data_IF_495400338500
#
_entry.id   IF_495400338500
#
_cell.length_a   1.000
_cell.length_b   1.000
_cell.length_c   1.000
_cell.angle_alpha   90.00
_cell.angle_beta   90.00
_cell.angle_gamma   90.00
#
_symmetry.space_group_name_H-M   'P 1'
#
loop_
_entity.id
_entity.type
_entity.pdbx_description
1 polymer ?
#
# COMPACT_ATOMS: atom_id res chain seq x y z
N UNK A 1 -42.05 16.38 -0.11
CA UNK A 1 -41.51 14.94 -0.16
C UNK A 1 -40.71 14.33 -1.27
N UNK A 2 -40.79 15.11 -1.91
CA UNK A 2 -40.07 14.47 -3.45
C UNK A 2 -39.01 15.64 -3.11
N UNK A 3 -38.50 16.07 -2.76
CA UNK A 3 -37.05 16.51 -2.30
C UNK A 3 -36.06 16.39 -1.43
N UNK A 4 -36.57 15.68 -0.57
CA UNK A 4 -35.78 14.92 0.48
C UNK A 4 -35.23 13.79 -0.63
N UNK A 5 -36.13 12.84 -1.24
CA UNK A 5 -35.80 11.70 -2.22
C UNK A 5 -34.67 12.13 -3.35
N UNK A 6 -34.64 13.65 -3.83
CA UNK A 6 -33.70 13.81 -4.47
C UNK A 6 -32.07 14.45 -3.73
N UNK A 7 -32.68 14.49 -2.84
CA UNK A 7 -31.04 14.91 -1.71
C UNK A 7 -30.45 13.33 -1.34
N UNK A 8 -30.98 12.42 -1.87
CA UNK A 8 -30.37 10.91 -1.45
C UNK A 8 -29.83 10.33 -2.05
N UNK A 9 -30.54 10.51 -3.43
CA UNK A 9 -29.69 9.80 -4.95
C UNK A 9 -28.50 10.39 -5.07
N UNK A 10 -27.89 10.96 -4.85
CA UNK A 10 -26.71 11.52 -5.08
C UNK A 10 -25.51 11.52 -4.64
N UNK A 11 -25.08 10.53 -3.98
CA UNK A 11 -23.54 10.40 -3.01
C UNK A 11 -23.07 9.01 -3.40
N UNK A 12 -23.13 8.80 -4.28
CA UNK A 12 -22.50 7.50 -4.64
C UNK A 12 -21.60 7.70 -4.96
N UNK A 13 -20.38 7.54 -4.93
CA UNK A 13 -18.85 7.77 -5.23
C UNK A 13 -18.42 6.68 -6.44
N UNK A 14 -18.14 7.13 -7.20
CA UNK A 14 -18.16 5.75 -8.71
C UNK A 14 -16.59 5.99 -8.84
N UNK A 15 -15.67 4.96 -8.16
CA UNK A 15 -14.47 5.06 -8.32
C UNK A 15 -13.89 3.85 -9.26
N UNK A 16 -14.86 3.63 -10.31
CA UNK A 16 -14.75 2.86 -11.21
C UNK A 16 -15.13 3.77 -12.80
N UNK A 17 -13.93 4.60 -13.23
CA UNK A 17 -14.56 5.77 -13.99
C UNK A 17 -13.28 5.36 -15.68
N UNK A 18 -13.88 5.90 -16.83
CA UNK A 18 -12.94 5.65 -17.60
C UNK A 18 -11.47 6.40 -17.46
N UNK A 19 -11.78 7.31 -16.85
CA UNK A 19 -10.39 8.01 -16.42
C UNK A 19 -9.89 7.70 -15.33
N UNK A 20 -10.28 7.39 -14.52
CA UNK A 20 -9.49 6.22 -12.96
C UNK A 20 -8.74 5.14 -14.18
N UNK A 21 -9.44 4.58 -14.63
CA UNK A 21 -8.86 3.51 -15.08
C UNK A 21 -8.01 3.54 -16.12
N UNK A 22 -8.18 4.18 -17.14
CA UNK A 22 -6.68 4.79 -17.96
C UNK A 22 -4.94 5.08 -16.82
N UNK A 23 -5.61 5.82 -16.14
CA UNK A 23 -4.55 6.77 -15.00
C UNK A 23 -3.74 4.98 -14.57
N UNK A 24 -4.53 4.22 -14.09
CA UNK A 24 -4.57 3.15 -13.11
C UNK A 24 -3.69 2.19 -14.21
N UNK A 25 -3.79 1.93 -15.29
CA UNK A 25 -3.50 1.49 -16.44
C UNK A 25 -2.37 2.01 -17.08
N UNK A 26 -2.05 3.49 -17.47
CA UNK A 26 -0.91 3.91 -17.55
C UNK A 26 0.64 4.11 -16.08
N UNK A 27 -0.12 4.31 -15.52
CA UNK A 27 0.84 4.68 -14.10
C UNK A 27 1.34 2.79 -13.40
N UNK A 28 0.39 2.02 -13.58
CA UNK A 28 0.45 0.79 -13.58
C UNK A 28 1.51 -0.11 -14.24
N UNK A 29 1.67 0.35 -15.57
CA UNK A 29 2.21 -0.05 -16.47
C UNK A 29 3.87 0.27 -16.41
N UNK A 30 3.43 1.40 -15.92
CA UNK A 30 5.53 2.25 -15.30
C UNK A 30 5.82 1.96 -14.09
N UNK A 31 4.92 1.52 -13.40
CA UNK A 31 5.31 0.67 -11.68
C UNK A 31 5.34 -0.51 -12.48
N UNK A 32 5.26 -1.17 -13.23
CA UNK A 32 5.49 -2.63 -13.61
C UNK A 32 6.91 -2.43 -14.17
N UNK A 33 7.25 -1.59 -14.98
CA UNK A 33 8.52 -1.38 -15.89
C UNK A 33 9.90 -0.62 -14.93
N UNK A 34 9.25 -0.27 -14.00
CA UNK A 34 10.51 0.41 -12.58
C UNK A 34 10.27 -1.00 -11.89
N UNK A 35 9.64 -1.81 -11.60
CA UNK A 35 9.76 -2.93 -10.93
C UNK A 35 10.96 -4.22 -11.89
N UNK A 36 11.26 -3.57 -12.88
CA UNK A 36 12.62 -4.29 -13.56
C UNK A 36 13.78 -3.89 -13.06
N UNK A 37 13.88 -2.46 -12.72
CA UNK A 37 15.06 -2.28 -12.20
C UNK A 37 15.43 -2.27 -10.69
N UNK A 38 16.60 -3.30 -10.23
CA UNK A 38 16.76 -3.53 -9.04
C UNK A 38 17.72 -2.39 -8.41
N UNK A 39 17.51 -2.09 -6.69
CA UNK A 39 18.15 -1.25 -6.56
C UNK A 39 19.38 -1.64 -5.44
N UNK A 40 20.65 -1.23 -6.50
CA UNK A 40 21.75 -2.25 -6.29
C UNK A 40 22.37 -3.02 -4.88
N UNK A 41 22.04 -1.80 -3.78
CA UNK A 41 22.17 -1.43 -2.41
C UNK A 41 21.53 -3.29 -1.70
N UNK A 42 20.16 -3.59 -1.99
CA UNK A 42 19.55 -4.82 -1.89
C UNK A 42 18.63 -5.41 -2.91
N UNK A 43 18.91 -6.87 -2.76
CA UNK A 43 18.45 -7.93 -3.88
C UNK A 43 16.61 -8.12 -3.45
N UNK A 44 16.26 -7.84 -4.54
CA UNK A 44 15.15 -8.19 -4.27
C UNK A 44 14.04 -6.96 -4.17
N UNK A 45 14.37 -5.85 -3.74
CA UNK A 45 13.92 -4.41 -4.02
C UNK A 45 14.02 -3.89 -5.40
N UNK A 46 13.03 -3.06 -5.71
CA UNK A 46 12.82 -1.93 -6.93
C UNK A 46 12.37 -0.76 -6.84
N UNK A 47 12.51 -0.08 -7.77
CA UNK A 47 12.12 1.41 -7.69
C UNK A 47 10.10 1.14 -8.20
N UNK A 48 9.62 0.56 -8.20
CA UNK A 48 8.11 0.06 -8.58
C UNK A 48 7.40 1.00 -7.64
N UNK A 49 7.80 1.09 -6.55
CA UNK A 49 6.43 2.11 -5.74
C UNK A 49 6.83 3.65 -5.94
N UNK A 50 7.59 4.11 -6.18
CA UNK A 50 7.85 5.70 -6.56
C UNK A 50 6.39 6.10 -7.62
N UNK A 51 5.99 5.04 -8.66
CA UNK A 51 5.20 5.60 -9.68
C UNK A 51 3.75 5.43 -8.89
N UNK A 52 3.51 4.54 -8.16
CA UNK A 52 2.04 4.33 -7.28
C UNK A 52 1.94 4.98 -6.17
N UNK A 53 3.20 5.25 -5.10
CA UNK A 53 3.18 6.40 -4.27
C UNK A 53 2.69 7.93 -4.89
N UNK A 54 3.80 8.08 -6.46
CA UNK A 54 2.83 9.45 -6.66
C UNK A 54 1.48 9.77 -7.18
N UNK A 55 1.28 8.30 -7.75
CA UNK A 55 -0.33 8.46 -7.62
C UNK A 55 -1.25 8.15 -6.85
N UNK A 56 -0.64 7.80 -5.86
CA UNK A 56 -1.32 7.64 -4.26
C UNK A 56 -1.51 9.22 -3.77
N UNK A 57 -0.56 10.05 -3.79
CA UNK A 57 0.01 11.44 -3.36
C UNK A 57 -0.84 12.37 -4.48
N UNK A 58 -0.86 12.04 -5.62
CA UNK A 58 -1.63 13.24 -6.84
C UNK A 58 -2.96 12.87 -6.90
N UNK A 59 -3.31 11.37 -7.37
CA UNK A 59 -4.79 11.58 -7.54
C UNK A 59 -5.46 10.32 -6.64
N UNK A 60 -4.71 10.02 -5.40
CA UNK A 60 -5.53 9.96 -4.35
C UNK A 60 -5.03 8.24 -4.31
N UNK A 61 -5.26 7.40 -2.72
CA UNK A 61 -5.31 6.24 -2.40
C UNK A 61 -5.60 5.24 -3.59
N UNK A 62 -7.25 5.43 -3.69
CA UNK A 62 -7.70 4.56 -4.42
C UNK A 62 -6.81 4.34 -6.37
N UNK A 63 -6.03 5.09 -6.83
CA UNK A 63 -5.65 5.11 -7.82
C UNK A 63 -3.94 4.55 -7.78
N UNK A 64 -3.52 4.89 -6.27
CA UNK A 64 -2.13 4.10 -5.41
C UNK A 64 -2.09 2.96 -5.33
N UNK A 65 -3.39 2.44 -4.96
CA UNK A 65 -2.87 1.39 -4.35
C UNK A 65 -3.62 0.13 -6.04
N UNK A 66 -4.15 0.68 -7.15
CA UNK A 66 -4.61 -0.18 -8.27
C UNK A 66 -3.37 0.08 -9.29
N UNK A 67 -2.59 0.74 -9.40
CA UNK A 67 -0.97 1.00 -10.09
C UNK A 67 -0.31 0.63 -9.49
N UNK A 68 -0.56 -0.02 -8.42
CA UNK A 68 0.54 -0.95 -7.45
C UNK A 68 0.41 -2.24 -7.78
N UNK A 69 -0.92 -2.60 -7.82
CA UNK A 69 -1.70 -3.75 -8.11
C UNK A 69 -0.78 -4.15 -9.69
N UNK A 70 -1.64 -3.61 -10.25
CA UNK A 70 -0.93 -4.00 -11.70
C UNK A 70 0.32 -4.00 -12.23
N UNK A 71 0.70 -2.88 -11.29
CA UNK A 71 2.48 -3.30 -11.74
C UNK A 71 3.44 -4.55 -10.96
N UNK A 72 2.46 -5.38 -9.99
CA UNK A 72 2.49 -6.10 -9.46
C UNK A 72 2.26 -7.39 -10.60
N UNK A 73 1.41 -7.33 -11.03
CA UNK A 73 0.40 -8.39 -11.93
C UNK A 73 1.76 -8.59 -12.97
N UNK A 74 2.08 -7.28 -13.54
CA UNK A 74 2.82 -7.26 -14.68
C UNK A 74 4.35 -7.77 -14.51
N UNK A 75 4.90 -7.43 -12.74
CA UNK A 75 6.38 -7.94 -12.59
C UNK A 75 6.51 -9.72 -12.79
N UNK A 76 5.03 -9.69 -12.15
CA UNK A 76 5.06 -11.41 -11.46
C UNK A 76 4.78 -11.87 -13.11
N UNK A 77 4.63 -11.53 -14.13
CA UNK A 77 4.02 -12.36 -15.33
C UNK A 77 5.33 -12.49 -15.83
N UNK A 78 6.05 -11.22 -15.95
CA UNK A 78 7.41 -11.33 -16.77
C UNK A 78 8.69 -12.27 -15.95
N UNK A 79 8.44 -11.91 -14.70
CA UNK A 79 9.88 -12.64 -13.75
C UNK A 79 9.74 -14.19 -13.59
N UNK A 80 8.47 -14.09 -12.90
CA UNK A 80 8.23 -15.42 -12.45
C UNK A 80 6.55 -16.19 -12.60
N UNK A 81 5.44 -16.03 -13.71
CA UNK A 81 4.32 -16.86 -14.33
C UNK A 81 4.39 -17.85 -13.23
N UNK A 82 5.48 -18.68 -13.06
CA UNK A 82 5.47 -19.87 -12.31
C UNK A 82 4.28 -19.61 -10.90
N UNK A 83 5.21 -18.37 -10.26
CA UNK A 83 4.88 -17.88 -9.06
C UNK A 83 3.31 -17.34 -9.06
N UNK A 84 2.97 -16.45 -9.95
CA UNK A 84 1.25 -15.87 -10.20
C UNK A 84 0.68 -17.26 -10.06
N UNK A 85 1.09 -17.82 -10.87
CA UNK A 85 0.02 -19.19 -10.79
C UNK A 85 -0.01 -19.73 -9.39
N UNK A 86 0.64 -19.93 -8.77
CA UNK A 86 0.33 -20.72 -7.49
C UNK A 86 0.11 -20.01 -6.56
N UNK A 87 0.29 -18.34 -6.49
CA UNK A 87 -0.04 -17.58 -5.15
C UNK A 87 -0.54 -16.38 -6.15
N UNK A 88 -1.77 -16.17 -6.36
CA UNK A 88 -2.16 -15.32 -7.54
C UNK A 88 -2.23 -13.76 -6.75
N UNK A 89 -2.89 -14.24 -5.28
CA UNK A 89 -2.47 -13.21 -4.54
C UNK A 89 -1.43 -12.25 -4.07
N UNK A 90 -0.42 -12.40 -4.32
CA UNK A 90 0.73 -12.24 -3.85
C UNK A 90 1.02 -10.47 -4.41
N UNK A 91 0.37 -10.59 -5.46
CA UNK A 91 0.25 -9.00 -6.02
C UNK A 91 -0.24 -8.24 -5.25
N UNK A 92 -1.20 -8.55 -3.78
CA UNK A 92 -1.88 -7.74 -2.90
C UNK A 92 -0.48 -7.77 -1.93
N UNK A 93 0.77 -7.96 -2.19
CA UNK A 93 1.06 -8.15 -0.90
C UNK A 93 2.08 -7.09 -0.37
N UNK A 94 1.64 -6.39 0.68
CA UNK A 94 2.87 -5.35 1.71
C UNK A 94 2.55 -3.61 1.32
N UNK A 95 3.15 -4.05 -0.19
CA UNK A 95 3.34 -2.36 -0.95
C UNK A 95 2.02 -1.37 -1.57
N UNK A 96 1.34 -2.06 -2.06
CA UNK A 96 -0.24 -1.02 -2.17
C UNK A 96 -1.47 -0.87 -1.18
N UNK A 97 -1.28 -1.84 0.32
CA UNK A 97 -1.73 -0.77 1.62
C UNK A 97 -0.87 -0.13 2.09
N UNK A 98 0.84 0.27 2.06
CA UNK A 98 1.70 1.41 1.95
C UNK A 98 1.22 2.63 1.26
N UNK A 99 0.54 2.46 -0.15
CA UNK A 99 0.08 3.29 -0.77
C UNK A 99 -1.23 4.36 -0.18
N UNK A 100 -2.06 3.64 0.69
CA UNK A 100 -3.03 4.13 1.19
C UNK A 100 -2.56 5.11 2.64
N UNK A 101 -2.15 3.79 3.33
CA UNK A 101 -1.25 4.94 4.29
C UNK A 101 -0.12 6.14 3.90
N UNK A 102 0.38 6.24 2.77
CA UNK A 102 0.77 7.35 2.60
C UNK A 102 -0.17 8.41 1.89
N UNK A 103 -0.82 7.79 1.15
CA UNK A 103 -2.03 8.96 1.05
C UNK A 103 -2.60 9.28 2.06
N UNK A 104 -3.09 8.74 3.08
CA UNK A 104 -3.69 9.12 4.13
C UNK A 104 -2.95 10.53 5.15
N UNK A 105 -1.30 9.81 5.37
CA UNK A 105 -0.60 10.85 6.11
C UNK A 105 -0.05 11.85 5.36
N UNK A 106 -0.05 12.13 3.80
CA UNK A 106 0.28 13.36 3.53
C UNK A 106 -0.66 14.25 3.07
N UNK A 107 -2.05 13.64 3.50
CA UNK A 107 -3.27 14.58 3.54
C UNK A 107 -3.78 15.08 4.64
N UNK A 108 -2.93 14.29 5.91
CA UNK A 108 -3.51 14.87 7.23
C UNK A 108 -2.07 15.32 7.90
N UNK A 109 -1.10 15.61 7.45
CA UNK A 109 -0.18 16.46 7.96
C UNK A 109 0.02 17.47 7.25
N UNK A 110 0.68 18.82 8.07
CA UNK A 110 1.04 19.64 7.43
C UNK A 110 2.09 19.66 7.43
N UNK A 111 2.38 20.85 6.31
CA UNK A 111 3.89 20.81 5.05
C UNK A 111 4.82 21.47 5.79
N UNK A 112 6.41 21.37 6.46
CA UNK A 112 7.24 20.18 5.69
C UNK A 112 6.83 18.72 6.19
N UNK A 113 6.26 18.97 7.42
CA UNK A 113 6.06 17.39 7.81
C UNK A 113 5.57 16.38 7.74
N UNK A 114 4.55 16.62 6.33
CA UNK A 114 3.78 15.08 5.76
C UNK A 114 4.69 14.33 5.35
N UNK A 115 6.49 15.29 4.29
CA UNK A 115 7.14 14.38 4.40
C UNK A 115 8.26 13.41 5.39
N UNK A 116 8.75 13.96 6.32
CA UNK A 116 9.16 12.89 7.11
C UNK A 116 8.33 11.77 7.28
N UNK A 117 6.85 12.71 7.71
CA UNK A 117 6.07 11.36 7.92
C UNK A 117 5.87 10.33 7.23
N UNK A 118 5.59 10.72 6.08
CA UNK A 118 5.27 9.96 4.81
C UNK A 118 6.45 8.70 4.90
N UNK A 119 7.53 9.33 5.15
CA UNK A 119 8.78 8.58 4.94
C UNK A 119 9.06 7.46 6.26
N UNK A 120 8.80 8.21 7.85
CA UNK A 120 8.83 7.58 8.64
C UNK A 120 7.48 6.18 8.59
N UNK A 121 6.10 6.65 8.37
CA UNK A 121 5.10 5.64 8.24
C UNK A 121 5.61 4.30 7.08
N UNK A 122 6.49 5.13 5.69
CA UNK A 122 6.37 3.59 4.85
C UNK A 122 7.39 3.20 5.47
N UNK A 123 8.46 3.33 6.11
CA UNK A 123 9.32 2.37 6.97
C UNK A 123 8.79 2.07 7.93
N UNK A 124 8.10 2.58 8.67
CA UNK A 124 7.42 1.81 9.95
C UNK A 124 5.75 0.57 9.69
N UNK A 125 5.78 0.97 8.44
CA UNK A 125 5.28 -0.48 7.72
C UNK A 125 5.49 -1.30 7.15
N UNK A 126 6.98 -0.95 6.33
CA UNK A 126 7.97 -2.33 5.61
C UNK A 126 8.12 -2.76 6.70
N UNK A 127 8.93 -2.25 8.36
CA UNK A 127 9.54 -2.94 9.19
C UNK A 127 8.35 -3.80 10.05
N UNK A 128 7.43 -3.66 9.77
CA UNK A 128 5.91 -4.52 10.60
C UNK A 128 5.71 -5.47 9.64
N UNK A 129 5.95 -5.50 8.52
CA UNK A 129 4.88 -6.64 8.02
C UNK A 129 6.16 -7.36 6.98
N UNK A 130 7.52 -6.60 6.99
CA UNK A 130 9.04 -7.83 6.33
C UNK A 130 9.53 -8.25 7.50
N UNK A 131 9.14 -8.17 9.39
CA UNK A 131 9.36 -9.13 10.19
C UNK A 131 8.92 -10.52 10.15
N UNK A 132 7.60 -10.94 9.71
CA UNK A 132 7.06 -12.05 9.75
C UNK A 132 7.66 -12.67 8.57
N UNK A 133 7.83 -12.15 7.34
CA UNK A 133 8.85 -12.53 6.50
C UNK A 133 10.13 -13.33 6.75
N UNK A 134 10.74 -12.20 7.61
CA UNK A 134 11.71 -12.83 8.11
C UNK A 134 11.77 -14.15 8.81
N UNK A 135 11.14 -14.31 10.31
CA UNK A 135 10.95 -15.02 10.10
C UNK A 135 10.63 -16.80 9.63
N UNK A 136 9.63 -16.52 9.01
CA UNK A 136 8.71 -17.77 8.10
C UNK A 136 9.66 -17.97 7.22
N UNK A 137 10.58 -17.00 6.46
CA UNK A 137 11.05 -17.50 5.42
C UNK A 137 12.58 -17.71 5.86
N UNK A 138 13.10 -17.10 6.30
CA UNK A 138 14.39 -17.19 6.84
C UNK A 138 15.12 -17.98 8.05
N UNK A 139 13.84 -17.99 8.91
CA UNK A 139 13.89 -18.64 9.90
C UNK A 139 14.51 -17.58 11.31
N UNK A 140 14.45 -18.09 12.57
CA UNK A 140 14.74 -17.52 13.46
C UNK A 140 16.18 -17.32 13.97
N UNK A 141 17.19 -18.01 13.38
CA UNK A 141 18.50 -17.96 13.59
C UNK A 141 18.63 -16.82 12.41
N UNK A 142 18.25 -16.49 11.23
CA UNK A 142 18.78 -15.60 10.60
C UNK A 142 18.06 -14.51 10.41
N UNK A 143 16.77 -14.19 11.20
CA UNK A 143 16.11 -13.12 11.17
C UNK A 143 16.65 -12.19 11.50
N UNK A 144 17.51 -11.95 12.86
CA UNK A 144 18.12 -10.67 12.97
C UNK A 144 18.72 -9.70 12.17
N UNK A 145 19.90 -10.77 11.25
CA UNK A 145 20.32 -10.33 10.40
C UNK A 145 20.04 -9.84 9.02
N UNK A 146 18.61 -10.76 8.47
CA UNK A 146 17.83 -10.51 7.58
C UNK A 146 17.42 -9.28 7.58
N UNK A 147 16.78 -9.22 8.45
CA UNK A 147 15.52 -8.22 9.14
C UNK A 147 16.13 -7.25 9.05
N UNK A 148 17.16 -6.94 9.82
CA UNK A 148 18.66 -5.70 9.82
C UNK A 148 18.63 -5.02 8.32
N UNK A 149 18.73 -6.11 7.24
CA UNK A 149 19.14 -5.72 6.07
C UNK A 149 17.88 -5.29 5.43
N UNK A 150 17.18 -6.13 5.77
CA UNK A 150 15.87 -5.65 4.79
C UNK A 150 15.17 -4.44 5.23
N UNK A 151 15.07 -3.31 6.51
CA UNK A 151 15.08 -2.43 7.28
C UNK A 151 15.89 -1.39 6.57
N UNK A 152 17.00 -1.84 6.23
CA UNK A 152 17.72 -0.65 6.04
C UNK A 152 17.94 -0.88 4.59
N UNK A 153 17.59 -1.88 3.40
CA UNK A 153 17.07 -1.54 2.63
C UNK A 153 15.83 -0.76 2.39
N UNK A 154 14.60 -1.41 2.79
CA UNK A 154 13.52 -0.44 2.48
C UNK A 154 13.62 0.72 3.28
N UNK A 155 14.34 1.43 4.10
CA UNK A 155 14.63 2.46 4.46
C UNK A 155 15.06 3.86 3.17
N UNK A 156 16.27 2.98 2.76
CA UNK A 156 16.51 3.30 1.58
C UNK A 156 14.97 3.57 0.25
N UNK A 157 15.14 2.43 -0.39
CA UNK A 157 13.78 2.44 -1.13
C UNK A 157 12.71 3.34 -0.50
N UNK A 158 12.10 3.35 0.44
CA UNK A 158 10.95 4.22 0.71
C UNK A 158 11.14 5.29 0.70
N UNK A 159 12.52 5.99 1.44
CA UNK A 159 13.11 7.29 0.96
C UNK A 159 12.68 7.99 -0.46
N UNK A 160 13.72 7.32 -1.30
CA UNK A 160 13.67 7.27 -2.66
C UNK A 160 12.51 7.97 -3.24
N UNK A 161 11.96 6.60 -3.17
CA UNK A 161 10.15 7.00 -3.72
C UNK A 161 9.60 7.68 -2.99
N UNK A 162 9.41 7.86 -2.11
CA UNK A 162 8.65 9.32 -1.56
C UNK A 162 9.51 10.25 -1.80
N UNK A 163 10.58 10.98 -2.34
CA UNK A 163 11.04 11.61 -2.73
C UNK A 163 10.73 11.93 -4.37
N UNK A 164 10.71 11.34 -4.98
CA UNK A 164 10.14 11.03 -6.53
C UNK A 164 8.66 11.06 -6.47
N UNK A 165 8.08 10.72 -5.68
CA UNK A 165 6.48 10.48 -5.59
C UNK A 165 6.09 12.06 -5.49
N UNK A 166 6.55 13.19 -4.26
CA UNK A 166 6.31 14.07 -3.32
C UNK A 166 6.83 15.35 -4.90
N UNK A 167 8.22 15.26 -5.51
CA UNK A 167 8.82 16.05 -6.46
C UNK A 167 7.65 16.00 -7.79
N UNK A 168 7.67 14.57 -7.88
CA UNK A 168 6.72 14.23 -9.31
C UNK A 168 5.11 15.30 -8.99
N UNK A 169 5.04 14.72 -7.91
CA UNK A 169 3.48 15.59 -7.51
C UNK A 169 3.07 17.25 -7.03
N UNK A 170 4.24 17.91 -6.92
CA UNK A 170 4.75 19.25 -6.98
C UNK A 170 4.75 19.99 -8.19
N UNK A 171 5.80 18.59 -8.76
CA UNK A 171 5.84 19.33 -10.39
C UNK A 171 4.56 19.44 -11.06
N UNK A 172 3.65 18.80 -11.42
CA UNK A 172 2.35 18.03 -11.61
C UNK A 172 1.60 19.16 -11.77
N UNK A 173 1.45 19.64 -10.30
CA UNK A 173 0.57 20.81 -9.54
C UNK A 173 1.00 22.51 -10.30
N UNK A 174 2.61 21.81 -10.31
CA UNK A 174 2.86 23.23 -10.65
C UNK A 174 2.45 23.70 -12.35
N UNK A 175 2.33 22.58 -13.08
CA UNK A 175 2.41 22.31 -14.30
C UNK A 175 0.34 22.84 -14.97
N UNK A 176 -0.32 22.37 -13.51
CA UNK A 176 -1.42 22.38 -13.87
C UNK A 176 -1.93 23.77 -12.72
N UNK A 177 -1.37 25.01 -12.83
CA UNK A 177 -1.77 26.15 -12.24
C UNK A 177 -2.09 25.82 -10.84
N UNK A 178 -2.31 24.55 -9.77
CA UNK A 178 -2.59 24.35 -8.54
C UNK A 178 -1.63 24.75 -7.67
N UNK A 179 -2.41 25.29 -6.37
CA UNK A 179 -1.42 25.24 -5.19
C UNK A 179 -0.86 24.03 -4.65
N UNK A 180 0.37 24.27 -3.90
CA UNK A 180 1.09 22.83 -3.76
C UNK A 180 -0.09 22.19 -2.50
N UNK A 181 -0.30 20.76 -2.44
CA UNK A 181 -1.01 20.19 -2.07
C UNK A 181 -2.43 20.71 -1.78
N UNK A 182 -2.64 20.82 -3.11
CA UNK A 182 -4.16 21.28 -3.35
C UNK A 182 -5.17 20.44 -2.49
N UNK A 183 -5.56 19.37 -2.17
CA UNK A 183 -6.48 18.91 -1.66
C UNK A 183 -6.59 19.77 0.33
N UNK A 184 -5.58 20.61 0.93
CA UNK A 184 -5.59 21.75 1.80
C UNK A 184 -6.52 22.45 1.49
N UNK A 185 -7.12 22.71 0.74
CA UNK A 185 -8.16 23.90 0.57
C UNK A 185 -9.45 22.92 0.24
N UNK A 186 -9.47 22.06 -0.41
CA UNK A 186 -10.53 21.44 0.00
C UNK A 186 -11.46 21.53 1.47
N UNK A 187 -12.42 21.90 1.18
CA UNK A 187 -13.09 22.29 2.66
C UNK A 187 -14.02 20.57 3.30
N UNK A 188 -13.09 20.84 4.26
CA UNK A 188 -13.92 18.73 5.14
C UNK A 188 -15.45 19.41 4.70
N UNK A 189 -16.00 18.58 3.90
CA UNK A 189 -17.44 18.66 3.66
C UNK A 189 -18.05 17.79 5.18
N UNK A 190 -18.19 18.26 6.47
CA UNK A 190 -18.83 17.28 7.43
C UNK A 190 -19.92 15.84 7.00
N UNK A 191 -20.69 16.33 6.11
CA UNK A 191 -21.72 15.35 5.55
C UNK A 191 -21.21 14.44 4.37
N UNK A 192 -19.75 14.59 4.01
CA UNK A 192 -19.48 13.51 2.86
C UNK A 192 -18.33 12.63 3.37
N UNK A 193 -18.67 11.43 4.94
CA UNK A 193 -18.20 10.55 5.46
C UNK A 193 -18.46 9.85 4.50
N UNK A 194 -18.28 8.68 4.17
CA UNK A 194 -19.02 6.77 3.13
C UNK A 194 -18.43 5.90 3.46
N UNK A 195 -17.54 6.74 4.98
CA UNK A 195 -17.30 5.35 6.12
C UNK A 195 -18.85 5.34 7.77
N UNK A 196 -18.65 3.68 7.56
CA UNK A 196 -19.34 3.62 9.02
C UNK A 196 -18.69 3.49 9.80
N UNK A 197 -18.96 4.07 11.40
CA UNK A 197 -18.18 3.93 12.33
C UNK A 197 -17.96 2.54 12.43
N UNK A 198 -19.15 1.80 12.32
CA UNK A 198 -19.14 0.01 12.76
C UNK A 198 -18.08 -0.61 12.13
N UNK A 199 -17.78 -0.32 10.97
CA UNK A 199 -16.97 -0.84 9.50
C UNK A 199 -15.60 -0.26 10.06
N UNK A 200 -15.48 0.55 10.74
CA UNK A 200 -14.12 1.05 11.34
C UNK A 200 -13.49 0.42 12.35
N UNK A 201 -14.43 0.39 13.19
CA UNK A 201 -14.18 -0.61 14.44
C UNK A 201 -13.68 -1.91 14.24
N UNK A 202 -14.97 -2.73 13.18
CA UNK A 202 -14.84 -3.99 12.96
C UNK A 202 -13.33 -3.92 11.84
N UNK A 203 -12.87 -3.20 10.73
CA UNK A 203 -11.82 -2.64 10.33
C UNK A 203 -10.31 -3.23 11.34
N UNK A 204 -10.78 -2.36 12.28
CA UNK A 204 -9.19 -2.03 13.52
C UNK A 204 -9.37 -3.34 14.31
N UNK A 205 -10.16 -4.32 14.55
CA UNK A 205 -10.44 -5.54 15.46
C UNK A 205 -9.72 -6.54 14.25
N UNK A 206 -10.38 -6.54 13.33
CA UNK A 206 -9.65 -7.75 12.09
C UNK A 206 -8.26 -7.15 11.65
N UNK A 207 -8.08 -6.01 12.04
CA UNK A 207 -6.19 -5.50 11.52
C UNK A 207 -5.17 -6.56 12.90
N UNK A 208 -5.95 -6.11 14.41
CA UNK A 208 -5.38 -6.30 15.33
C UNK A 208 -5.17 -8.12 15.37
N UNK A 209 -6.47 -8.56 14.99
CA UNK A 209 -6.58 -10.06 15.03
C UNK A 209 -5.66 -10.54 14.03
N UNK A 210 -5.97 -10.07 13.32
CA UNK A 210 -5.21 -10.58 11.63
C UNK A 210 -3.33 -10.68 11.90
N UNK A 211 -2.67 -9.42 12.73
CA UNK A 211 -1.61 -9.02 12.97
C UNK A 211 -1.29 -9.83 14.73
N UNK A 212 -2.07 -10.12 15.55
CA UNK A 212 -1.94 -11.13 16.63
C UNK A 212 -1.52 -12.39 16.42
N UNK A 213 -2.50 -13.27 14.96
CA UNK A 213 -2.28 -14.52 14.52
C UNK A 213 -1.08 -14.34 13.54
N UNK A 214 -0.87 -13.53 12.33
CA UNK A 214 0.53 -13.73 12.04
C UNK A 214 1.67 -13.85 12.79
N UNK A 215 1.37 -12.59 13.72
CA UNK A 215 3.40 -12.62 15.00
C UNK A 215 2.85 -14.13 15.56
N UNK A 216 1.75 -14.49 16.39
CA UNK A 216 1.52 -15.51 16.86
C UNK A 216 2.14 -16.92 16.02
N UNK A 217 1.95 -17.00 14.82
CA UNK A 217 2.41 -18.22 13.75
C UNK A 217 4.06 -18.12 13.96
N UNK A 218 4.69 -16.59 13.80
CA UNK A 218 5.74 -16.93 14.12
C UNK A 218 6.76 -17.69 14.95
N UNK A 219 6.13 -16.94 16.23
CA UNK A 219 6.63 -18.06 17.49
C UNK A 219 6.17 -19.48 18.11
N UNK A 220 5.39 -19.97 16.74
CA UNK A 220 5.34 -21.49 17.29
C UNK A 220 5.77 -22.23 16.45
N UNK A 221 5.98 -23.46 16.69
CA UNK A 221 6.56 -24.83 16.26
C UNK A 221 6.39 -24.69 14.81
N UNK A 222 5.33 -24.62 14.64
CA UNK A 222 5.03 -24.63 12.94
C UNK A 222 5.83 -23.95 11.66
N UNK A 223 6.76 -22.66 12.39
CA UNK A 223 7.11 -21.86 11.63
C UNK A 223 8.85 -22.37 11.61
N UNK A 224 8.96 -23.77 12.22
CA UNK A 224 10.13 -24.12 12.36
C UNK A 224 10.53 -24.88 11.01
N UNK A 225 11.71 -25.34 10.60
CA UNK A 225 12.77 -25.03 9.31
C UNK A 225 12.03 -26.82 9.38
N UNK A 226 11.68 -27.76 10.21
CA UNK A 226 10.87 -29.22 9.98
C UNK A 226 10.14 -29.50 9.39
N UNK A 227 8.80 -28.07 9.84
CA UNK A 227 7.64 -28.25 9.69
C UNK A 227 7.27 -27.43 8.08
N UNK A 228 8.21 -26.49 7.31
CA UNK A 228 7.93 -25.46 6.50
C UNK A 228 9.16 -26.28 4.91
N UNK A 229 10.13 -26.88 5.38
CA UNK A 229 11.05 -27.26 4.97
C UNK A 229 12.09 -26.04 4.62
N UNK A 230 12.67 -26.20 3.76
CA UNK A 230 14.34 -25.21 3.46
C UNK A 230 13.46 -24.10 2.82
N UNK A 231 14.34 -23.12 2.81
CA UNK A 231 13.88 -21.79 1.91
C UNK A 231 13.63 -22.32 0.43
N UNK A 232 12.66 -21.58 -0.09
CA UNK A 232 12.31 -21.86 -1.33
C UNK A 232 11.26 -22.96 -1.58
N UNK A 233 10.87 -23.64 -0.85
CA UNK A 233 9.65 -24.72 -0.75
C UNK A 233 8.59 -24.05 -0.58
N UNK A 234 7.93 -24.70 -1.69
CA UNK A 234 6.49 -24.44 -2.20
C UNK A 234 5.70 -24.32 -1.06
N UNK A 235 5.58 -24.82 0.28
CA UNK A 235 5.32 -24.60 1.94
C UNK A 235 5.70 -23.26 2.04
N UNK A 236 6.51 -23.38 2.23
CA UNK A 236 7.29 -21.93 2.73
C UNK A 236 7.12 -21.15 2.35
N UNK A 237 7.11 -20.80 0.42
CA UNK A 237 6.18 -19.66 -0.17
C UNK A 237 4.84 -19.23 0.14
N UNK A 238 4.04 -20.87 0.75
CA UNK A 238 2.69 -20.33 0.85
C UNK A 238 2.74 -19.88 1.93
N UNK A 239 3.18 -19.93 3.16
CA UNK A 239 3.37 -19.86 4.78
C UNK A 239 3.12 -18.92 5.05
N UNK A 240 4.50 -17.95 4.06
CA UNK A 240 5.11 -16.37 4.07
C UNK A 240 3.60 -15.62 3.55
N UNK A 241 3.04 -16.36 2.24
CA UNK A 241 1.94 -15.69 1.72
C UNK A 241 0.29 -15.56 2.39
N UNK A 242 0.16 -16.63 3.18
CA UNK A 242 -0.81 -17.10 4.02
C UNK A 242 -0.48 -15.64 5.46
N UNK A 243 0.63 -15.75 5.72
CA UNK A 243 1.11 -14.64 6.94
C UNK A 243 1.07 -13.75 6.99
N UNK A 244 1.71 -13.10 5.85
CA UNK A 244 1.71 -11.50 5.34
C UNK A 244 0.27 -10.56 4.63
N UNK A 245 -0.17 -12.03 3.82
CA UNK A 245 -1.42 -11.09 3.33
C UNK A 245 -2.37 -10.72 4.18
N UNK A 246 -2.99 -11.71 5.20
CA UNK A 246 -3.82 -11.25 6.39
C UNK A 246 -3.30 -9.55 6.95
N UNK A 247 -2.41 -9.75 7.36
CA UNK A 247 -1.76 -8.38 7.46
C UNK A 247 -2.26 -7.31 6.82
N UNK A 248 -1.44 -7.24 5.89
CA UNK A 248 -1.57 -5.96 4.59
C UNK A 248 -2.76 -6.05 4.36
N UNK A 249 -3.91 -6.95 4.19
CA UNK A 249 -4.99 -7.04 4.13
C UNK A 249 -6.21 -6.21 5.07
N UNK A 250 -5.61 -6.57 6.26
CA UNK A 250 -6.22 -6.10 7.84
C UNK A 250 -5.80 -4.80 7.75
N UNK A 251 -4.40 -4.65 7.68
CA UNK A 251 -3.92 -2.96 7.50
C UNK A 251 -5.05 -2.24 6.26
N UNK A 252 -4.35 -2.23 5.07
CA UNK A 252 -5.18 -1.77 3.94
C UNK A 252 -6.35 -1.53 4.03
N UNK A 253 -7.23 -2.70 5.10
CA UNK A 253 -8.78 -2.22 4.90
C UNK A 253 -9.12 -1.18 6.14
N UNK A 254 -8.31 -1.16 7.21
CA UNK A 254 -8.69 -0.43 8.02
C UNK A 254 -7.91 1.05 7.53
N UNK A 255 -6.90 1.73 7.02
CA UNK A 255 -6.33 3.03 6.88
C UNK A 255 -7.08 3.57 5.35
N UNK A 256 -8.25 2.28 4.58
CA UNK A 256 -8.94 2.45 3.76
C UNK A 256 -10.43 3.02 4.18
N UNK A 257 -10.87 2.57 5.62
CA UNK A 257 -12.11 2.62 6.01
C UNK A 257 -11.80 4.41 6.87
N UNK A 258 -10.35 4.64 6.79
CA UNK A 258 -10.24 5.74 7.89
C UNK A 258 -10.08 6.87 6.62
N UNK A 259 -9.72 6.40 5.38
CA UNK A 259 -9.49 7.35 4.29
C UNK A 259 -11.36 7.65 3.79
N UNK A 260 -11.75 6.53 3.82
CA UNK A 260 -13.64 7.40 3.32
C UNK A 260 -14.54 8.11 4.23
N UNK A 261 -13.50 7.97 5.37
CA UNK A 261 -14.41 9.30 6.44
C UNK A 261 -13.84 11.02 5.62
N UNK A 262 -12.84 10.75 4.63
CA UNK A 262 -12.81 11.63 3.99
C UNK A 262 -12.93 11.91 2.82
N UNK A 263 -14.11 11.73 2.37
CA UNK A 263 -14.72 11.20 1.14
C UNK A 263 -14.16 12.21 0.15
N UNK A 264 -14.03 13.26 0.71
CA UNK A 264 -13.80 15.07 -0.26
C UNK A 264 -12.44 14.45 -0.96
N UNK A 265 -11.35 13.74 0.07
CA UNK A 265 -10.39 13.51 -1.22
C UNK A 265 -10.67 12.28 -1.80
N UNK A 266 -11.65 11.41 -1.97
CA UNK A 266 -11.89 10.99 -3.55
C UNK A 266 -12.47 11.67 -4.51
N UNK A 267 -12.87 13.05 -4.47
CA UNK A 267 -13.31 13.80 -5.43
C UNK A 267 -12.25 14.45 -6.29
N UNK A 268 -10.98 14.34 -6.07
CA UNK A 268 -9.67 15.33 -6.23
C UNK A 268 -9.24 15.42 -8.34
N UNK A 269 -10.38 14.52 -9.26
CA UNK A 269 -10.35 13.91 -9.78
C UNK A 269 -11.58 13.42 -10.64
N UNK A 270 -12.39 14.05 -10.62
CA UNK A 270 -13.92 14.25 -11.76
C UNK A 270 -13.23 15.25 -12.41
#
# INVERSE_FOLDING_TARGET
>A
MKDKEEETKSREVKLWTAKRAARIAVFGALTGALSLIPIPVMPGMTLDPAIAAFAAVYYGAFEGYWSYVVGQAIRMLLRNPGEFLVCPLAIFMGSPCCMTVIAWIVRKVRYPWNIPAGILSGIGFHAFTIFPYCVVYYGWDFTPFCFMMQVIGGTIVVSICTIIALGGSMYMWKIHKQPIFPWRFIPVKECFSIANRKRIIISFICMIILAAIAYGFCFSPYASYQVLGAPESIHRKYADAWIRHPITLGIGWFFWEIYKRHGEWLKQTE
#
